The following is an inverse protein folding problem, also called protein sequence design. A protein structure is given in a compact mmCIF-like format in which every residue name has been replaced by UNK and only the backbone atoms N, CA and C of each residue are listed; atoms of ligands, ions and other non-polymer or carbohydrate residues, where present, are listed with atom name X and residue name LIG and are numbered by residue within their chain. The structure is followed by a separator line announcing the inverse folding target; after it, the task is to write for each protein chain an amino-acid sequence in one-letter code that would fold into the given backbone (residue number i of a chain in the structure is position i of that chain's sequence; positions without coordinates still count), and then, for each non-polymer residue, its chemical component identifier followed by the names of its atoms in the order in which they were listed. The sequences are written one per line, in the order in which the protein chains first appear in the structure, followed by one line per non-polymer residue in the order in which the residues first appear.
data_IF_300418028586
#
_entry.id   IF_300418028586
#
_cell.length_a   1.000
_cell.length_b   1.000
_cell.length_c   1.000
_cell.angle_alpha   90.00
_cell.angle_beta   90.00
_cell.angle_gamma   90.00
#
_symmetry.space_group_name_H-M   'P 1'
#
loop_
_entity.id
_entity.type
_entity.pdbx_description
1 polymer ?
#
# COMPACT_ATOMS: atom_id res chain seq x y z
N UNK A 1 -30.36 -47.97 -40.31
CA UNK A 1 -29.37 -49.20 -39.60
C UNK A 1 -28.33 -48.22 -39.24
N UNK A 2 -27.74 -48.36 -38.54
CA UNK A 2 -27.47 -48.84 -37.20
C UNK A 2 -26.89 -47.82 -36.21
N UNK A 3 -27.70 -48.37 -34.68
CA UNK A 3 -26.81 -47.43 -33.39
C UNK A 3 -25.45 -47.89 -32.72
N UNK A 4 -24.80 -46.89 -31.69
CA UNK A 4 -24.32 -47.14 -30.59
C UNK A 4 -22.68 -46.71 -30.91
N UNK A 5 -21.91 -46.38 -30.06
CA UNK A 5 -21.81 -46.27 -28.26
C UNK A 5 -21.24 -45.50 -27.91
N UNK A 6 -21.21 -44.82 -26.69
CA UNK A 6 -20.48 -44.46 -25.51
C UNK A 6 -19.82 -45.36 -25.19
N UNK A 7 -18.58 -44.98 -24.24
CA UNK A 7 -18.25 -45.96 -23.20
C UNK A 7 -17.71 -44.37 -22.25
N UNK A 8 -17.93 -44.49 -21.01
CA UNK A 8 -17.00 -43.62 -19.87
C UNK A 8 -16.56 -45.43 -18.83
N UNK A 9 -16.06 -45.57 -18.02
CA UNK A 9 -15.30 -44.79 -17.14
C UNK A 9 -13.74 -45.27 -16.49
N UNK A 10 -13.44 -44.28 -15.81
CA UNK A 10 -12.39 -44.56 -14.50
C UNK A 10 -11.26 -44.50 -14.20
N UNK A 11 -10.32 -44.22 -13.52
CA UNK A 11 -9.17 -44.00 -13.24
C UNK A 11 -8.80 -42.76 -12.17
N UNK A 12 -9.19 -42.49 -10.80
CA UNK A 12 -8.81 -43.00 -9.80
C UNK A 12 -8.38 -41.85 -8.96
N UNK A 13 -7.99 -41.51 -8.19
CA UNK A 13 -7.41 -40.64 -6.81
C UNK A 13 -6.12 -40.04 -7.04
N UNK A 14 -6.34 -38.88 -6.49
CA UNK A 14 -4.90 -38.87 -5.58
C UNK A 14 -4.98 -36.95 -4.96
N UNK A 15 -5.44 -37.14 -3.91
CA UNK A 15 -5.28 -35.79 -2.69
C UNK A 15 -3.75 -35.66 -2.35
N UNK A 16 -3.56 -34.73 -2.58
CA UNK A 16 -2.33 -34.12 -1.96
C UNK A 16 -2.25 -33.01 -1.27
N UNK A 17 -2.03 -32.72 -0.20
CA UNK A 17 -1.69 -31.70 0.52
C UNK A 17 -0.41 -31.29 0.82
N UNK A 18 -0.21 -30.62 0.60
CA UNK A 18 1.56 -29.96 0.70
C UNK A 18 1.76 -28.41 0.96
N UNK A 19 1.73 -28.68 2.33
CA UNK A 19 2.31 -27.20 3.28
C UNK A 19 3.42 -26.76 2.94
N UNK A 20 3.73 -25.32 3.74
CA UNK A 20 5.13 -24.59 3.79
C UNK A 20 5.84 -23.98 2.86
N UNK A 21 6.00 -22.82 2.54
CA UNK A 21 6.76 -21.74 2.14
C UNK A 21 6.71 -20.45 2.59
N UNK A 22 7.04 -19.90 4.03
CA UNK A 22 7.52 -18.76 4.34
C UNK A 22 8.30 -17.83 3.02
N UNK A 23 7.87 -17.00 2.67
CA UNK A 23 8.83 -15.87 1.64
C UNK A 23 9.51 -14.75 2.64
N UNK A 24 10.10 -14.74 3.51
CA UNK A 24 10.66 -13.46 3.90
C UNK A 24 11.15 -12.55 2.91
N UNK A 25 10.85 -10.86 3.48
CA UNK A 25 10.46 -10.09 2.03
C UNK A 25 12.04 -10.13 1.20
N UNK A 26 12.09 -10.57 0.43
CA UNK A 26 13.16 -10.55 -0.50
C UNK A 26 13.96 -8.72 -0.89
N UNK A 27 14.76 -8.46 0.18
CA UNK A 27 15.60 -6.78 0.00
C UNK A 27 16.17 -7.11 -1.71
N UNK A 28 15.71 -6.33 -2.64
CA UNK A 28 15.93 -6.35 -3.96
C UNK A 28 15.46 -4.78 -3.95
N UNK A 29 16.18 -3.39 -4.81
CA UNK A 29 17.41 -3.39 -5.17
C UNK A 29 17.78 -1.89 -5.52
N UNK A 30 18.63 -1.00 -5.13
CA UNK A 30 19.21 0.04 -5.35
C UNK A 30 19.46 0.01 -6.88
N UNK A 31 18.77 0.29 -7.88
CA UNK A 31 19.32 0.58 -9.00
C UNK A 31 18.08 0.52 -10.34
N UNK A 32 17.48 1.71 -10.91
CA UNK A 32 16.74 1.70 -11.99
C UNK A 32 15.30 1.71 -11.26
N UNK A 33 14.93 0.43 -10.10
CA UNK A 33 13.51 0.42 -10.24
C UNK A 33 12.70 1.60 -9.75
N UNK A 34 13.30 2.44 -9.20
CA UNK A 34 12.72 3.26 -8.40
C UNK A 34 12.17 5.17 -8.41
N UNK A 35 12.09 5.03 -9.59
CA UNK A 35 11.13 6.50 -10.62
C UNK A 35 9.83 6.06 -10.77
N UNK A 36 10.22 4.89 -11.42
CA UNK A 36 8.85 4.51 -12.20
C UNK A 36 7.65 3.96 -11.00
N UNK A 37 8.89 3.28 -9.72
CA UNK A 37 7.90 3.48 -8.63
C UNK A 37 7.49 4.58 -7.85
N UNK A 38 8.38 5.43 -7.88
CA UNK A 38 7.50 6.58 -7.11
C UNK A 38 7.27 7.17 -7.55
N UNK A 39 7.25 7.42 -9.23
CA UNK A 39 5.70 8.17 -9.51
C UNK A 39 4.45 7.68 -10.12
N UNK A 40 4.23 6.16 -9.52
CA UNK A 40 3.16 5.31 -9.70
C UNK A 40 3.06 5.56 -8.17
N UNK A 41 3.57 5.50 -7.09
CA UNK A 41 2.94 5.58 -5.94
C UNK A 41 2.41 7.19 -5.28
N UNK A 42 3.69 7.86 -4.90
CA UNK A 42 2.97 9.16 -4.98
C UNK A 42 2.62 10.32 -5.53
N UNK A 43 2.59 10.23 -7.19
CA UNK A 43 2.01 10.99 -8.22
C UNK A 43 1.15 10.96 -9.13
N UNK A 44 0.34 9.73 -8.07
CA UNK A 44 -0.76 9.49 -8.91
C UNK A 44 -2.42 10.78 -8.69
N UNK A 45 -3.40 10.65 -9.49
CA UNK A 45 -4.02 11.60 -9.14
C UNK A 45 -4.95 11.18 -7.78
N UNK A 46 -5.07 11.85 -7.04
CA UNK A 46 -6.05 11.91 -5.56
C UNK A 46 -7.66 13.29 -5.56
N UNK A 47 -8.46 12.41 -5.40
CA UNK A 47 -9.50 13.28 -5.12
C UNK A 47 -10.05 13.30 -3.20
N UNK A 48 -9.55 14.44 -2.78
CA UNK A 48 -10.06 14.64 -1.25
C UNK A 48 -11.25 15.14 -1.17
N UNK A 49 -12.28 14.21 -0.28
CA UNK A 49 -13.65 14.19 -0.12
C UNK A 49 -13.82 15.10 0.79
N UNK A 50 -13.15 14.33 1.93
CA UNK A 50 -13.23 14.59 3.36
C UNK A 50 -12.23 15.52 3.85
N UNK A 51 -11.45 16.85 3.91
CA UNK A 51 -10.60 17.29 4.24
C UNK A 51 -10.69 17.35 5.70
N UNK A 52 -9.39 17.03 5.76
CA UNK A 52 -9.04 17.78 7.29
C UNK A 52 -7.50 18.44 6.79
N UNK A 53 -7.28 19.71 7.77
CA UNK A 53 -6.04 20.68 7.29
C UNK A 53 -5.38 20.58 8.30
N UNK A 54 -4.27 20.41 7.68
CA UNK A 54 -2.68 20.31 8.24
C UNK A 54 -1.40 20.97 8.06
N UNK A 55 -0.88 21.75 8.78
CA UNK A 55 0.26 22.35 8.64
C UNK A 55 1.32 21.20 8.21
N UNK A 56 2.46 21.98 7.12
CA UNK A 56 3.53 21.70 7.47
C UNK A 56 4.65 22.55 7.16
N UNK A 57 6.16 22.41 7.56
CA UNK A 57 7.19 23.34 6.80
C UNK A 57 6.61 23.27 5.59
N UNK A 58 7.17 25.15 5.90
CA UNK A 58 7.24 26.12 4.30
C UNK A 58 8.17 25.83 3.37
N UNK A 59 9.26 25.26 3.85
CA UNK A 59 10.64 24.66 2.56
C UNK A 59 9.84 23.45 2.17
N UNK A 60 9.40 22.81 3.11
CA UNK A 60 8.86 21.38 2.34
C UNK A 60 7.73 21.31 1.58
N UNK A 61 6.68 22.66 1.96
CA UNK A 61 6.10 23.20 1.55
C UNK A 61 6.26 23.79 -0.61
N UNK A 62 7.12 24.23 -0.35
CA UNK A 62 7.72 25.03 -1.51
C UNK A 62 8.28 23.88 -2.71
N UNK A 63 9.03 22.87 -2.06
CA UNK A 63 9.53 21.72 -2.58
C UNK A 63 8.72 20.85 -3.55
N UNK A 64 7.55 20.33 -2.72
CA UNK A 64 6.23 19.65 -3.15
C UNK A 64 5.21 20.28 -4.16
N UNK A 65 5.04 21.79 -4.08
CA UNK A 65 4.78 22.71 -4.84
C UNK A 65 5.47 23.02 -6.13
N UNK A 66 6.78 22.53 -5.89
CA UNK A 66 7.65 22.90 -7.55
C UNK A 66 7.48 21.20 -8.26
N UNK A 67 7.05 20.33 -7.27
CA UNK A 67 7.27 19.13 -8.10
C UNK A 67 6.09 18.77 -8.95
N UNK A 68 4.92 19.28 -7.80
CA UNK A 68 3.48 18.89 -8.71
C UNK A 68 3.28 20.25 -9.98
N UNK A 69 3.81 21.82 -9.78
CA UNK A 69 3.82 22.30 -11.12
C UNK A 69 4.65 21.17 -11.37
N UNK A 70 6.10 20.89 -12.04
CA UNK A 70 6.26 20.26 -12.97
C UNK A 70 5.82 19.14 -13.66
N UNK A 71 4.90 18.80 -13.14
CA UNK A 71 4.34 17.25 -13.43
C UNK A 71 3.05 17.47 -14.43
N UNK A 72 2.90 18.30 -15.38
CA UNK A 72 1.90 19.29 -16.19
C UNK A 72 0.80 18.35 -16.58
N UNK A 73 0.72 17.26 -16.35
CA UNK A 73 -0.06 16.03 -17.51
C UNK A 73 -1.05 15.21 -16.07
N UNK A 74 -0.36 15.47 -14.88
CA UNK A 74 -1.12 14.79 -13.64
C UNK A 74 -2.25 16.15 -12.91
N UNK A 75 -3.36 15.55 -12.71
CA UNK A 75 -4.41 16.18 -12.26
C UNK A 75 -3.67 16.56 -10.43
N UNK A 76 -2.74 16.43 -9.95
CA UNK A 76 -2.08 16.18 -8.51
C UNK A 76 -1.84 17.67 -7.94
N UNK A 77 -2.50 17.66 -7.07
CA UNK A 77 -2.65 18.83 -6.65
C UNK A 77 -1.13 18.92 -4.95
N UNK A 78 -0.53 20.02 -4.63
CA UNK A 78 0.16 19.71 -2.95
C UNK A 78 -0.22 19.05 -2.03
N UNK A 79 -1.67 18.91 -1.48
CA UNK A 79 -2.89 18.23 -0.50
C UNK A 79 -2.65 16.96 -1.76
N UNK A 80 -2.67 16.53 -2.48
CA UNK A 80 -2.91 15.01 -2.72
C UNK A 80 -1.73 14.08 -3.20
N UNK A 81 -0.48 14.61 -3.34
CA UNK A 81 0.77 14.68 -3.14
C UNK A 81 1.33 14.22 -1.48
N UNK A 82 0.86 15.31 -1.06
CA UNK A 82 1.10 15.03 0.87
C UNK A 82 0.07 13.51 1.16
N UNK A 83 -1.51 13.65 0.92
CA UNK A 83 -1.73 12.55 1.18
C UNK A 83 -1.26 11.02 0.81
N UNK A 84 -0.92 10.96 -0.72
CA UNK A 84 -0.54 9.88 -0.95
C UNK A 84 0.79 9.62 -0.26
N UNK A 85 1.50 10.56 0.00
CA UNK A 85 2.84 10.31 1.07
C UNK A 85 2.56 9.58 2.49
N UNK A 86 1.26 10.10 3.04
CA UNK A 86 1.16 9.98 4.77
C UNK A 86 0.30 8.63 4.50
N UNK A 87 -0.37 8.59 3.32
CA UNK A 87 -0.99 6.74 3.02
C UNK A 87 -0.21 5.53 2.87
N UNK A 88 1.12 5.96 1.85
CA UNK A 88 2.05 5.22 2.15
C UNK A 88 2.12 4.91 2.80
N UNK A 89 2.75 6.14 3.90
CA UNK A 89 3.37 6.30 5.41
C UNK A 89 2.65 4.99 6.17
N UNK A 90 1.69 5.49 6.31
CA UNK A 90 0.46 4.50 7.35
C UNK A 90 0.97 3.01 6.72
N UNK A 91 0.65 2.67 5.25
CA UNK A 91 0.44 1.49 5.13
C UNK A 91 1.82 0.77 5.22
N UNK A 92 2.80 1.34 5.34
CA UNK A 92 4.37 0.82 4.98
C UNK A 92 4.85 0.56 6.68
N UNK A 93 4.02 1.25 7.61
CA UNK A 93 5.03 1.42 9.21
C UNK A 93 3.81 1.11 10.15
N UNK A 94 2.61 0.39 9.44
CA UNK A 94 1.14 -0.04 10.05
C UNK A 94 1.37 -0.97 11.43
N UNK A 95 2.36 -1.65 11.54
CA UNK A 95 2.89 -2.55 12.87
C UNK A 95 3.96 -1.85 13.80
N UNK A 96 4.60 -0.89 13.14
CA UNK A 96 5.01 0.38 14.00
C UNK A 96 4.43 1.10 14.73
N UNK A 97 3.65 1.80 13.78
CA UNK A 97 2.16 2.65 14.39
C UNK A 97 1.47 2.35 15.48
N UNK A 98 1.07 0.89 15.05
CA UNK A 98 0.50 0.22 15.70
C UNK A 98 0.96 -0.48 16.99
N UNK A 99 1.85 -1.36 17.35
CA UNK A 99 2.68 -0.77 18.62
C UNK A 99 3.24 -0.04 19.42
N UNK A 100 3.20 1.16 18.85
CA UNK A 100 3.61 2.27 19.71
C UNK A 100 2.00 3.03 20.24
N UNK A 101 0.78 2.81 19.65
CA UNK A 101 -0.46 3.41 19.64
C UNK A 101 -0.99 2.42 20.98
N UNK A 102 -0.24 0.91 21.06
CA UNK A 102 -0.72 0.02 22.27
C UNK A 102 0.31 0.57 23.63
N UNK A 103 1.41 1.10 23.34
CA UNK A 103 2.27 0.98 24.20
C UNK A 103 1.90 2.42 25.21
N UNK A 104 1.46 3.58 24.25
CA UNK A 104 0.86 4.70 25.33
C UNK A 104 -0.56 4.45 25.09
N UNK A 105 -1.34 4.21 24.32
CA UNK A 105 -2.92 4.17 25.00
C UNK A 105 -3.53 2.89 25.96
N UNK A 106 -2.63 1.92 26.13
CA UNK A 106 -3.06 0.85 26.95
C UNK A 106 -1.55 1.23 28.41
N UNK A 107 -1.67 2.56 27.98
CA UNK A 107 -1.06 3.16 29.48
C UNK A 107 -1.70 4.40 30.16
N UNK A 108 -2.95 3.83 30.85
CA UNK A 108 -3.91 3.82 31.62
C UNK A 108 -4.07 5.83 31.88
N UNK A 109 -4.51 6.49 31.41
CA UNK A 109 -4.48 8.00 31.97
C UNK A 109 -5.03 8.19 33.23
N UNK A 110 -3.89 8.38 34.62
CA UNK A 110 -4.05 7.81 35.62
C UNK A 110 -5.22 7.58 36.25
N UNK A 111 -5.33 6.56 36.89
CA UNK A 111 -6.41 5.94 38.01
C UNK A 111 -6.22 6.80 38.88
N UNK A 112 -7.22 7.68 39.39
CA UNK A 112 -7.40 8.70 39.65
C UNK A 112 -7.72 8.84 41.26
N UNK A 113 -6.68 7.94 42.44
CA UNK A 113 -6.94 8.22 43.56
C UNK A 113 -7.83 9.28 44.05
#
# INVERSE_FOLDING_TARGET
MPKFISPAPQGETISEEAESGEEEPAKRGRGEAGAADYESVFLTRNELRNRQGLYIDRDNYEILQTLVRSVRSRRLSVSGLVDNIVRHHIERYEEDINRIYEENIRKPIKSRE
#
